data_IF_124392675851
#
_entry.id   IF_124392675851
#
_cell.length_a   1.000
_cell.length_b   1.000
_cell.length_c   1.000
_cell.angle_alpha   90.00
_cell.angle_beta   90.00
_cell.angle_gamma   90.00
#
_symmetry.space_group_name_H-M   'P 1'
#
loop_
_entity.id
_entity.type
_entity.pdbx_description
1 polymer ?
#
# COMPACT_ATOMS: atom_id res chain seq x y z
N UNK A 1 -7.17 53.27 -7.14
CA UNK A 1 -8.05 52.94 -7.40
C UNK A 1 -7.56 51.53 -8.45
N UNK A 2 -7.38 51.46 -9.83
CA UNK A 2 -6.73 50.28 -10.39
C UNK A 2 -5.79 49.23 -9.46
N UNK A 3 -4.76 50.21 -8.94
CA UNK A 3 -3.86 49.17 -8.35
C UNK A 3 -4.40 48.36 -7.32
N UNK A 4 -5.03 49.19 -6.53
CA UNK A 4 -5.68 48.36 -5.47
C UNK A 4 -6.51 46.50 -5.65
N UNK A 5 -7.21 47.03 -6.95
CA UNK A 5 -8.16 46.57 -7.45
C UNK A 5 -7.30 44.68 -8.51
N UNK A 6 -5.66 45.67 -8.50
CA UNK A 6 -5.13 44.56 -9.53
C UNK A 6 -4.24 43.87 -8.31
N UNK A 7 -3.83 44.45 -7.61
CA UNK A 7 -3.10 43.89 -5.97
C UNK A 7 -4.44 42.50 -5.63
N UNK A 8 -5.96 42.75 -5.32
CA UNK A 8 -7.08 42.29 -4.94
C UNK A 8 -6.93 40.98 -5.44
N UNK A 9 -6.89 41.30 -7.14
CA UNK A 9 -7.09 39.98 -7.99
C UNK A 9 -5.39 38.82 -7.89
N UNK A 10 -4.20 39.78 -7.74
CA UNK A 10 -3.26 39.03 -7.71
C UNK A 10 -3.01 38.12 -6.30
N UNK A 11 -3.82 38.17 -5.42
CA UNK A 11 -3.77 37.94 -3.92
C UNK A 11 -4.55 36.71 -4.15
N UNK A 12 -6.13 36.77 -5.04
CA UNK A 12 -6.90 36.09 -5.14
C UNK A 12 -6.64 34.66 -5.91
N UNK A 13 -5.56 35.13 -6.96
CA UNK A 13 -5.04 33.92 -7.89
C UNK A 13 -3.93 33.11 -6.65
N UNK A 14 -2.86 33.69 -5.97
CA UNK A 14 -2.12 33.19 -5.16
C UNK A 14 -2.33 32.52 -4.15
N UNK A 15 -3.87 32.86 -3.18
CA UNK A 15 -4.50 31.85 -2.08
C UNK A 15 -5.03 30.94 -2.81
N UNK A 16 -5.61 30.54 -3.91
CA UNK A 16 -5.91 29.34 -5.07
C UNK A 16 -4.83 28.69 -5.21
N UNK A 17 -4.25 28.83 -5.82
CA UNK A 17 -2.38 28.00 -6.11
C UNK A 17 -2.28 27.37 -4.91
N UNK A 18 -2.37 27.36 -3.75
CA UNK A 18 -1.80 27.26 -2.35
C UNK A 18 -2.86 25.63 -2.09
N UNK A 19 -3.91 25.79 -2.55
CA UNK A 19 -5.30 24.85 -2.15
C UNK A 19 -4.73 23.44 -3.13
N UNK A 20 -4.15 23.45 -4.46
CA UNK A 20 -4.00 22.11 -5.21
C UNK A 20 -2.65 21.66 -4.53
N UNK A 21 -2.40 21.27 -3.41
CA UNK A 21 -1.62 19.93 -2.75
C UNK A 21 -2.61 18.31 -3.26
N UNK A 22 -1.54 17.64 -4.12
CA UNK A 22 -2.05 16.31 -4.48
C UNK A 22 -2.28 16.00 -3.25
N UNK A 23 -4.10 15.25 -2.64
CA UNK A 23 -4.08 14.93 -1.72
C UNK A 23 -3.86 13.31 -1.54
N UNK A 24 -3.15 12.39 -0.91
CA UNK A 24 -2.81 11.09 -1.34
C UNK A 24 -4.65 10.14 -1.89
N UNK A 25 -4.38 9.63 -2.31
CA UNK A 25 -5.75 9.25 -3.19
C UNK A 25 -6.02 7.80 -2.20
N UNK A 26 -6.92 8.15 -1.51
CA UNK A 26 -7.30 6.73 -0.65
C UNK A 26 -8.38 5.65 -1.54
N UNK A 27 -7.67 4.65 -1.53
CA UNK A 27 -8.10 3.54 -2.36
C UNK A 27 -8.73 2.76 -2.03
N UNK A 28 -10.56 2.33 -2.20
CA UNK A 28 -11.35 1.04 -1.68
C UNK A 28 -10.76 -0.13 -1.95
N UNK A 29 -10.95 -0.78 -1.42
CA UNK A 29 -10.30 -2.39 -1.11
C UNK A 29 -11.15 -3.19 -2.44
N UNK A 30 -10.12 -4.08 -3.03
CA UNK A 30 -10.33 -3.76 -4.44
C UNK A 30 -10.07 -5.51 -4.96
N UNK A 31 -10.35 -6.22 -6.05
CA UNK A 31 -9.70 -7.80 -6.12
C UNK A 31 -8.29 -7.25 -6.67
N UNK A 32 -7.36 -8.15 -6.36
CA UNK A 32 -5.39 -7.92 -6.83
C UNK A 32 -5.90 -9.30 -7.97
N UNK A 33 -5.23 -8.50 -9.13
CA UNK A 33 -4.95 -8.47 -10.61
C UNK A 33 -3.69 -9.65 -10.43
N UNK A 34 -2.50 -9.53 -10.16
CA UNK A 34 -1.82 -10.24 -9.81
C UNK A 34 -1.05 -10.38 -8.67
N UNK A 35 0.01 -10.79 -8.18
CA UNK A 35 0.29 -11.56 -6.82
C UNK A 35 1.33 -10.32 -6.17
N UNK A 36 1.74 -9.07 -7.35
CA UNK A 36 2.34 -7.97 -7.06
C UNK A 36 1.49 -7.06 -7.78
N UNK A 37 0.99 -6.37 -7.64
CA UNK A 37 -0.02 -4.68 -7.55
C UNK A 37 0.43 -3.91 -6.96
N UNK A 38 1.04 -2.96 -7.74
CA UNK A 38 1.50 -1.74 -7.75
C UNK A 38 0.76 -0.93 -7.98
N UNK A 39 -0.18 0.38 -6.88
CA UNK A 39 -1.27 1.15 -7.92
C UNK A 39 -0.77 2.52 -7.19
N UNK A 40 0.45 2.66 -6.18
CA UNK A 40 1.31 3.69 -5.60
C UNK A 40 2.18 4.52 -6.64
N UNK A 41 2.73 3.37 -7.60
CA UNK A 41 3.62 3.58 -8.34
C UNK A 41 4.52 4.07 -7.69
N UNK A 42 5.24 3.05 -6.52
CA UNK A 42 6.61 3.36 -5.92
C UNK A 42 7.59 2.50 -6.65
N UNK A 43 7.38 1.24 -7.08
CA UNK A 43 7.99 0.50 -7.57
C UNK A 43 8.74 0.38 -9.24
N UNK A 44 10.18 0.54 -9.34
CA UNK A 44 10.15 0.31 -10.76
C UNK A 44 9.69 -0.86 -11.06
N UNK A 45 10.29 -0.89 -12.83
CA UNK A 45 9.45 -2.41 -13.13
C UNK A 45 11.08 -3.50 -13.26
N UNK A 46 12.13 -3.21 -12.55
CA UNK A 46 12.78 -4.28 -12.15
C UNK A 46 12.44 -4.76 -11.16
N UNK A 47 12.17 -3.86 -10.15
CA UNK A 47 11.84 -3.74 -8.34
C UNK A 47 10.29 -5.05 -8.25
N UNK A 48 9.45 -4.50 -9.04
CA UNK A 48 8.28 -5.43 -9.59
C UNK A 48 9.08 -6.98 -10.15
N UNK A 49 9.60 -6.73 -10.66
CA UNK A 49 10.51 -7.97 -11.08
C UNK A 49 10.88 -9.14 -9.71
N UNK A 50 12.22 -7.98 -9.24
CA UNK A 50 12.77 -9.19 -7.87
C UNK A 50 11.57 -9.30 -6.90
N UNK A 51 10.26 -8.20 -6.51
CA UNK A 51 9.42 -9.10 -5.61
C UNK A 51 8.78 -9.85 -6.02
N UNK A 52 8.27 -10.09 -7.56
CA UNK A 52 7.73 -11.15 -8.32
C UNK A 52 8.43 -12.57 -7.95
N UNK A 53 9.69 -12.90 -8.53
CA UNK A 53 10.48 -13.48 -8.37
C UNK A 53 10.83 -13.99 -6.75
N UNK A 54 10.99 -13.02 -5.56
CA UNK A 54 11.00 -13.75 -4.13
C UNK A 54 9.75 -14.15 -3.85
N UNK A 55 8.68 -14.05 -4.20
CA UNK A 55 7.18 -14.67 -4.08
C UNK A 55 6.88 -15.76 -4.93
N UNK A 56 7.48 -16.20 -5.95
CA UNK A 56 7.66 -16.99 -6.44
C UNK A 56 8.47 -18.07 -6.36
N UNK A 57 9.58 -17.73 -5.65
CA UNK A 57 10.85 -18.25 -4.52
C UNK A 57 10.14 -19.09 -3.20
N UNK A 58 9.15 -17.74 -2.71
CA UNK A 58 8.65 -18.74 -0.87
C UNK A 58 7.65 -19.66 -1.70
N UNK A 59 6.58 -19.20 -2.62
CA UNK A 59 5.80 -20.55 -3.03
C UNK A 59 6.55 -22.48 -3.74
N UNK A 60 7.92 -21.78 -4.31
CA UNK A 60 8.43 -23.12 -4.48
C UNK A 60 8.87 -23.85 -3.53
N UNK A 61 9.59 -23.02 -2.46
CA UNK A 61 10.25 -23.46 -1.08
C UNK A 61 9.45 -23.95 -0.35
N UNK A 62 8.27 -23.36 -0.05
CA UNK A 62 7.46 -23.24 1.29
C UNK A 62 5.82 -23.62 1.24
N UNK A 63 5.82 -23.35 0.15
CA UNK A 63 4.61 -23.36 -0.53
C UNK A 63 3.37 -22.76 -0.11
N UNK A 64 3.88 -21.51 0.28
CA UNK A 64 3.27 -20.31 1.08
C UNK A 64 3.10 -19.20 -0.20
N UNK A 65 1.29 -18.83 -0.47
CA UNK A 65 1.53 -18.13 -1.43
C UNK A 65 1.15 -16.77 -0.97
N UNK A 66 2.41 -15.49 -1.51
CA UNK A 66 2.36 -14.43 -0.82
C UNK A 66 2.22 -13.61 -1.64
N UNK A 67 0.90 -12.77 -1.39
CA UNK A 67 0.05 -11.85 -2.66
C UNK A 67 0.83 -10.05 -1.73
N UNK A 68 1.71 -8.81 -2.75
CA UNK A 68 1.83 -7.97 -2.08
C UNK A 68 0.97 -6.91 -2.81
N UNK A 69 0.93 -5.65 -2.35
CA UNK A 69 -0.16 -4.81 -2.92
C UNK A 69 0.53 -3.21 -1.96
N UNK A 70 0.72 -2.51 -3.39
CA UNK A 70 0.97 -1.21 -2.89
C UNK A 70 0.16 -0.03 -3.51
N UNK A 71 -0.31 1.03 -2.64
CA UNK A 71 -1.69 1.79 -2.27
C UNK A 71 -0.98 3.17 -1.78
N UNK A 72 -1.26 4.25 -2.05
CA UNK A 72 -1.35 5.53 -1.36
C UNK A 72 -2.44 5.66 0.04
N UNK A 73 -2.87 5.35 0.21
CA UNK A 73 -3.89 5.18 1.21
C UNK A 73 -4.88 4.36 1.46
N UNK A 74 -4.59 3.78 2.82
CA UNK A 74 -6.19 2.78 3.08
C UNK A 74 -7.40 3.66 3.76
N UNK A 75 -7.09 4.74 4.10
CA UNK A 75 -8.55 5.91 4.78
C UNK A 75 -9.29 5.68 3.93
N UNK A 76 -10.47 5.98 4.35
CA UNK A 76 -10.74 5.41 5.76
C UNK A 76 -10.41 4.56 6.26
N UNK A 77 -10.29 3.42 6.06
CA UNK A 77 -10.34 1.93 7.22
C UNK A 77 -8.38 2.23 7.72
N UNK A 78 -9.03 1.23 8.37
CA UNK A 78 -7.46 0.30 9.31
C UNK A 78 -6.69 -0.36 7.85
N UNK A 79 -5.80 -0.26 7.97
CA UNK A 79 -4.79 -1.15 7.55
C UNK A 79 -4.77 -2.51 7.24
N UNK A 80 -5.52 -3.03 8.49
CA UNK A 80 -6.10 -4.62 8.86
C UNK A 80 -7.49 -4.63 8.41
N UNK A 81 -7.92 -4.01 8.71
CA UNK A 81 -9.49 -4.10 7.79
C UNK A 81 -9.37 -3.49 6.25
N UNK A 82 -8.61 -2.85 5.76
CA UNK A 82 -8.58 -2.71 4.30
C UNK A 82 -7.72 -4.20 3.27
N UNK A 83 -6.88 -4.28 4.30
CA UNK A 83 -6.60 -5.36 3.18
C UNK A 83 -7.36 -7.05 3.75
N UNK A 84 -8.44 -7.10 4.87
CA UNK A 84 -9.03 -8.16 4.76
C UNK A 84 -10.34 -8.16 3.95
N UNK A 85 -10.66 -7.04 3.60
CA UNK A 85 -11.23 -6.62 3.03
C UNK A 85 -11.34 -7.12 1.53
N UNK A 86 -9.60 -6.72 0.86
CA UNK A 86 -8.96 -7.22 -0.03
C UNK A 86 -8.92 -8.59 -0.10
N UNK A 87 -8.59 -9.18 0.92
CA UNK A 87 -8.56 -10.27 0.76
C UNK A 87 -9.53 -11.38 0.02
N UNK A 88 -11.05 -10.58 0.77
CA UNK A 88 -12.00 -11.42 0.44
C UNK A 88 -12.48 -11.37 -0.67
N UNK A 89 -12.22 -9.77 -1.13
CA UNK A 89 -12.41 -9.75 -2.85
C UNK A 89 -12.03 -10.12 -3.76
N UNK A 90 -10.48 -10.31 -3.59
CA UNK A 90 -9.73 -11.99 -4.51
C UNK A 90 -9.74 -12.97 -4.37
N UNK A 91 -11.07 -13.64 -3.65
CA UNK A 91 -11.13 -14.93 -3.23
C UNK A 91 -10.10 -15.86 -2.64
N UNK A 92 -8.46 -14.73 -1.42
CA UNK A 92 -7.36 -15.77 -1.14
C UNK A 92 -8.15 -16.50 -0.56
N UNK A 93 -7.45 -17.88 -0.48
CA UNK A 93 -8.02 -18.82 0.78
C UNK A 93 -6.57 -18.64 2.40
N UNK A 94 -7.75 -19.02 2.85
CA UNK A 94 -6.49 -19.30 4.32
C UNK A 94 -5.33 -19.77 4.82
N UNK A 95 -5.13 -20.44 2.99
CA UNK A 95 -3.53 -20.61 3.26
C UNK A 95 -2.64 -19.78 2.28
N UNK A 96 -3.34 -18.45 1.62
CA UNK A 96 -2.13 -16.90 1.62
C UNK A 96 -2.06 -16.19 2.20
N UNK A 97 -1.19 -15.72 2.46
CA UNK A 97 -0.60 -14.57 2.52
C UNK A 97 -1.03 -13.03 2.04
N UNK A 98 -1.01 -12.18 2.48
CA UNK A 98 -0.89 -11.00 1.90
C UNK A 98 -0.50 -9.62 2.79
N UNK A 99 0.57 -8.88 2.10
CA UNK A 99 1.18 -7.77 2.39
C UNK A 99 0.57 -6.49 1.81
N UNK A 100 -0.11 -5.76 1.98
CA UNK A 100 -0.68 -4.60 2.00
C UNK A 100 0.10 -3.52 2.65
N UNK A 101 0.81 -2.37 1.73
CA UNK A 101 1.30 -1.18 1.67
C UNK A 101 0.97 0.16 1.60
N UNK A 102 0.47 0.98 2.26
CA UNK A 102 -0.11 2.29 2.15
C UNK A 102 1.68 3.33 2.59
N UNK A 103 1.65 3.66 1.13
CA UNK A 103 3.12 4.31 0.58
C UNK A 103 2.93 5.95 1.24
N UNK A 104 1.79 6.59 1.51
CA UNK A 104 1.24 8.02 1.78
C UNK A 104 1.23 7.85 3.59
N UNK A 105 0.85 7.05 3.88
CA UNK A 105 0.23 6.86 5.31
C UNK A 105 1.62 5.66 6.45
N UNK A 106 2.47 5.64 6.07
CA UNK A 106 3.65 4.45 6.22
C UNK A 106 3.22 3.28 6.71
N UNK A 107 1.92 3.08 6.50
CA UNK A 107 1.40 2.07 7.42
C UNK A 107 1.01 0.59 6.20
N UNK A 108 1.21 -0.08 6.96
CA UNK A 108 1.02 -1.60 6.39
C UNK A 108 0.17 -2.39 7.29
N UNK A 109 -0.04 -3.74 6.33
CA UNK A 109 -0.80 -4.98 7.32
C UNK A 109 -0.38 -5.92 6.50
N UNK A 110 0.55 -7.39 7.07
CA UNK A 110 0.75 -8.54 6.92
C UNK A 110 -0.21 -9.22 7.75
N UNK A 111 -0.52 -10.41 7.10
CA UNK A 111 -1.80 -11.22 7.47
C UNK A 111 -1.29 -12.46 6.70
N UNK A 112 -0.76 -13.38 7.74
CA UNK A 112 -0.32 -14.53 7.28
C UNK A 112 -1.25 -15.79 7.74
N UNK A 113 -0.92 -16.93 7.06
CA UNK A 113 -1.85 -18.25 7.50
C UNK A 113 -1.56 -18.51 8.85
N UNK A 114 -2.37 -19.22 9.57
CA UNK A 114 -1.95 -19.62 10.97
C UNK A 114 -1.14 -20.64 10.85
N UNK A 115 -1.58 -21.23 9.98
CA UNK A 115 -0.02 -22.82 9.59
C UNK A 115 1.18 -22.15 9.65
N UNK A 116 1.69 -20.69 8.56
CA UNK A 116 2.69 -20.51 8.77
C UNK A 116 2.94 -19.49 9.53
N UNK A 117 2.72 -18.90 10.13
CA UNK A 117 2.37 -18.38 12.02
C UNK A 117 3.53 -18.75 12.82
N UNK A 118 4.49 -18.93 12.48
CA UNK A 118 5.46 -19.20 13.87
C UNK A 118 5.65 -18.26 14.38
N UNK A 119 4.50 -17.93 15.50
CA UNK A 119 4.39 -16.80 16.52
C UNK A 119 5.75 -15.86 15.94
N UNK A 120 6.60 -16.28 17.62
CA UNK A 120 7.48 -15.13 17.63
C UNK A 120 8.19 -14.25 15.87
N UNK A 121 8.55 -15.57 15.10
CA UNK A 121 9.15 -15.19 14.02
C UNK A 121 8.65 -14.17 12.59
N UNK A 122 7.23 -14.24 13.06
CA UNK A 122 6.36 -13.01 11.71
C UNK A 122 6.59 -11.92 13.00
N UNK A 123 6.56 -11.76 14.25
CA UNK A 123 6.77 -10.26 14.83
C UNK A 123 7.67 -10.17 14.54
N UNK A 124 9.26 -10.82 14.75
CA UNK A 124 10.46 -9.94 14.41
C UNK A 124 10.77 -9.38 13.21
N UNK A 125 10.07 -10.15 12.13
CA UNK A 125 10.02 -10.24 10.59
C UNK A 125 9.34 -8.58 10.55
N UNK A 126 8.25 -8.12 10.97
CA UNK A 126 7.21 -7.22 11.18
C UNK A 126 8.57 -6.48 11.73
N UNK A 127 9.23 -6.10 12.50
CA UNK A 127 9.90 -5.23 13.46
C UNK A 127 11.32 -5.36 12.80
N UNK A 128 12.10 -5.99 12.20
CA UNK A 128 13.61 -5.84 11.90
C UNK A 128 13.63 -5.60 10.04
N UNK A 129 12.29 -6.10 9.73
CA UNK A 129 12.33 -5.71 8.04
C UNK A 129 11.64 -5.28 7.33
N UNK A 130 10.02 -4.87 8.26
CA UNK A 130 9.14 -4.90 7.23
C UNK A 130 9.34 -3.11 7.66
N UNK A 131 8.73 -2.82 9.31
CA UNK A 131 9.05 -1.28 9.82
C UNK A 131 9.94 -0.49 9.35
N UNK A 132 11.28 -0.81 9.20
CA UNK A 132 12.52 -0.20 8.96
C UNK A 132 12.27 0.06 7.31
N UNK A 133 11.76 -0.64 6.50
CA UNK A 133 11.37 -0.26 5.22
C UNK A 133 10.40 0.38 4.64
N UNK A 134 9.30 1.11 5.67
CA UNK A 134 8.37 1.96 5.29
C UNK A 134 8.52 3.30 5.81
#
# INVERSE_FOLDING_TARGET
>A
MRLARLLSLLVAILTTAALVAPAATAEPPFRLPDYVTDNSGVLSGGQIANVQAAVDTLYRDRHVRLWVVFVDSFAPKSAVGWTEETRLASDLSDQDAILAVATSQRSYAFLVPSAAAGGAKIDDLRHDKIEPAL
#
